data_IF_653078226502
#
_entry.id   IF_653078226502
#
_cell.length_a   1.000
_cell.length_b   1.000
_cell.length_c   1.000
_cell.angle_alpha   90.00
_cell.angle_beta   90.00
_cell.angle_gamma   90.00
#
_symmetry.space_group_name_H-M   'P 1'
#
loop_
_entity.id
_entity.type
_entity.pdbx_description
1 polymer ?
#
# COMPACT_ATOMS: atom_id res chain seq x y z
N UNK A 1 18.74 -19.54 -13.02
CA UNK A 1 17.64 -19.75 -13.10
C UNK A 1 17.25 -18.31 -13.73
N UNK A 2 16.03 -18.36 -14.89
CA UNK A 2 15.72 -17.13 -15.68
C UNK A 2 14.84 -16.59 -14.58
N UNK A 3 15.24 -15.14 -15.01
CA UNK A 3 14.31 -14.07 -14.67
C UNK A 3 13.28 -13.60 -15.72
N UNK A 4 12.08 -13.35 -15.14
CA UNK A 4 11.21 -12.63 -15.83
C UNK A 4 10.91 -11.17 -15.93
N UNK A 5 11.29 -10.57 -17.05
CA UNK A 5 11.29 -9.31 -17.00
C UNK A 5 9.81 -8.32 -16.75
N UNK A 6 8.76 -8.49 -16.59
CA UNK A 6 7.79 -8.28 -15.59
C UNK A 6 7.39 -8.39 -14.72
N UNK A 7 8.26 -9.56 -14.03
CA UNK A 7 7.81 -9.85 -12.72
C UNK A 7 8.79 -8.47 -11.39
N UNK A 8 8.27 -8.69 -10.36
CA UNK A 8 9.12 -7.70 -9.57
C UNK A 8 10.21 -8.49 -9.13
N UNK A 9 10.24 -9.55 -8.76
CA UNK A 9 11.18 -10.19 -8.10
C UNK A 9 12.25 -10.62 -9.26
N UNK A 10 13.68 -10.90 -8.71
CA UNK A 10 14.49 -11.80 -9.49
C UNK A 10 14.19 -13.04 -9.66
N UNK A 11 14.11 -13.75 -8.56
CA UNK A 11 13.75 -15.42 -8.30
C UNK A 11 12.48 -15.70 -7.49
N UNK A 12 11.61 -16.95 -7.72
CA UNK A 12 10.49 -17.66 -6.52
C UNK A 12 10.93 -16.72 -5.35
N UNK A 13 12.11 -17.30 -4.57
CA UNK A 13 12.44 -17.32 -3.26
C UNK A 13 12.33 -15.78 -3.10
N UNK A 14 13.26 -15.18 -3.46
CA UNK A 14 12.82 -13.53 -3.80
C UNK A 14 11.25 -12.74 -3.27
N UNK A 15 10.51 -13.53 -4.29
CA UNK A 15 8.91 -12.85 -4.54
C UNK A 15 8.39 -13.44 -2.94
N UNK A 16 8.53 -15.07 -2.82
CA UNK A 16 7.54 -15.62 -1.73
C UNK A 16 8.60 -14.90 -0.57
N UNK A 17 9.22 -14.53 -0.57
CA UNK A 17 9.72 -13.61 0.80
C UNK A 17 9.25 -12.36 1.16
N UNK A 18 9.11 -11.81 -0.34
CA UNK A 18 8.32 -10.50 0.06
C UNK A 18 7.01 -10.14 -0.14
N UNK A 19 6.04 -11.14 -0.45
CA UNK A 19 4.59 -11.26 -0.04
C UNK A 19 4.82 -11.53 1.15
N UNK A 20 5.75 -11.87 1.87
CA UNK A 20 5.32 -12.64 3.20
C UNK A 20 5.80 -11.34 4.36
N UNK A 21 6.70 -10.57 3.72
CA UNK A 21 7.32 -9.45 4.67
C UNK A 21 6.10 -8.38 4.38
N UNK A 22 5.50 -7.87 3.38
CA UNK A 22 4.45 -6.94 2.86
C UNK A 22 3.20 -7.28 3.84
N UNK A 23 2.59 -9.30 3.75
CA UNK A 23 1.80 -9.14 4.34
C UNK A 23 1.49 -8.82 6.05
N UNK A 24 2.89 -9.01 6.75
CA UNK A 24 3.10 -9.09 8.08
C UNK A 24 2.81 -7.31 7.95
N UNK A 25 3.08 -6.37 7.37
CA UNK A 25 3.23 -4.94 7.81
C UNK A 25 1.93 -4.89 7.45
N UNK A 26 1.00 -5.46 6.72
CA UNK A 26 -0.03 -5.39 6.24
C UNK A 26 -0.89 -5.39 7.39
N UNK A 27 -1.35 -6.71 7.83
CA UNK A 27 -1.67 -7.43 8.73
C UNK A 27 -1.46 -6.15 10.30
N UNK A 28 -0.20 -5.92 10.44
CA UNK A 28 0.02 -5.49 11.90
C UNK A 28 -1.09 -4.12 11.63
N UNK A 29 -0.66 -3.20 10.63
CA UNK A 29 -1.58 -2.01 9.76
C UNK A 29 -3.08 -2.30 10.16
N UNK A 30 -3.63 -3.20 9.55
CA UNK A 30 -5.06 -3.52 9.62
C UNK A 30 -5.38 -3.44 11.20
N UNK A 31 -4.67 -4.00 11.86
CA UNK A 31 -5.02 -4.45 13.24
C UNK A 31 -4.89 -3.30 14.17
N UNK A 32 -4.10 -2.40 13.67
CA UNK A 32 -3.74 -1.22 14.59
C UNK A 32 -4.90 0.06 14.32
N UNK A 33 -5.00 -0.04 12.94
CA UNK A 33 -6.18 0.83 12.39
C UNK A 33 -7.75 0.44 13.21
N UNK A 34 -7.94 -1.14 13.13
CA UNK A 34 -9.37 -1.81 14.05
C UNK A 34 -9.00 -1.90 15.01
N UNK A 35 -8.41 -1.47 15.90
CA UNK A 35 -7.63 -1.15 16.89
C UNK A 35 -8.12 0.45 17.52
N UNK A 36 -7.62 1.30 16.79
CA UNK A 36 -8.23 3.02 16.66
C UNK A 36 -9.85 3.13 16.84
N UNK A 37 -10.42 2.51 15.66
CA UNK A 37 -11.72 2.66 15.65
C UNK A 37 -12.57 2.00 16.60
N UNK A 38 -11.78 0.47 16.98
CA UNK A 38 -12.82 0.07 18.27
C UNK A 38 -12.70 0.38 19.48
N UNK A 39 -11.61 1.13 19.82
CA UNK A 39 -11.59 1.82 21.14
C UNK A 39 -11.74 3.18 21.10
N UNK A 40 -12.06 3.63 20.22
CA UNK A 40 -12.60 5.32 20.47
C UNK A 40 -13.99 5.39 20.78
N UNK A 41 -14.46 5.98 21.43
CA UNK A 41 -15.89 6.44 22.43
C UNK A 41 -16.37 7.01 21.29
N UNK A 42 -15.97 8.16 20.55
CA UNK A 42 -16.86 8.91 19.64
C UNK A 42 -15.67 9.36 18.56
N UNK A 43 -16.15 8.53 17.60
CA UNK A 43 -15.43 8.97 16.01
C UNK A 43 -15.90 10.59 15.40
N UNK A 44 -15.14 11.31 16.12
CA UNK A 44 -15.71 12.83 15.52
C UNK A 44 -14.33 13.39 14.25
N UNK A 45 -14.49 14.05 13.50
CA UNK A 45 -13.50 14.45 12.38
C UNK A 45 -12.48 14.98 12.53
N UNK A 46 -12.53 15.53 13.90
CA UNK A 46 -11.29 15.68 14.85
C UNK A 46 -10.20 14.85 15.74
N UNK A 47 -10.92 13.87 16.20
CA UNK A 47 -9.97 12.75 16.37
C UNK A 47 -9.60 11.98 15.56
N UNK A 48 -10.34 12.01 14.34
CA UNK A 48 -9.87 11.04 12.98
C UNK A 48 -8.27 12.08 12.63
N UNK A 49 -8.91 13.08 12.54
CA UNK A 49 -7.83 13.95 11.67
C UNK A 49 -6.34 14.27 12.46
N UNK A 50 -6.63 14.26 14.06
CA UNK A 50 -5.55 14.11 15.13
C UNK A 50 -5.16 13.08 14.99
N UNK A 51 -5.22 11.75 14.96
CA UNK A 51 -5.08 10.47 14.92
C UNK A 51 -3.94 10.58 13.28
N UNK A 52 -4.28 11.14 12.54
CA UNK A 52 -3.48 10.85 10.96
C UNK A 52 -2.17 12.10 11.25
N UNK A 53 -2.17 13.21 12.14
CA UNK A 53 -1.73 14.47 12.20
C UNK A 53 -0.45 14.18 12.76
N UNK A 54 -0.03 12.80 13.68
CA UNK A 54 1.27 12.79 14.07
C UNK A 54 2.48 11.72 13.25
N UNK A 55 3.70 12.08 13.24
CA UNK A 55 4.72 11.69 12.09
C UNK A 55 4.59 10.17 11.96
N UNK A 56 4.42 9.39 13.40
CA UNK A 56 4.66 7.96 13.40
C UNK A 56 3.52 7.35 12.76
N UNK A 57 2.37 7.83 12.69
CA UNK A 57 0.98 7.03 11.88
C UNK A 57 0.97 7.45 10.30
N UNK A 58 1.98 8.46 10.15
CA UNK A 58 2.51 8.81 8.32
C UNK A 58 3.09 7.98 7.98
N UNK A 59 4.02 7.49 8.76
CA UNK A 59 5.28 6.46 8.57
C UNK A 59 4.77 5.16 8.21
N UNK A 60 3.77 4.94 9.37
CA UNK A 60 3.54 3.30 9.27
C UNK A 60 2.48 3.46 7.76
N UNK A 61 1.67 4.63 7.83
CA UNK A 61 0.73 4.47 6.62
C UNK A 61 1.47 4.28 5.67
N UNK A 62 2.45 5.44 4.76
CA UNK A 62 3.26 5.08 4.16
C UNK A 62 4.09 3.51 3.83
N UNK A 63 4.57 3.12 4.66
CA UNK A 63 5.12 1.72 5.20
C UNK A 63 4.05 0.78 4.34
N UNK A 64 2.80 0.61 4.83
CA UNK A 64 1.86 0.40 4.63
C UNK A 64 1.16 0.10 3.28
N UNK A 65 1.54 1.42 2.70
CA UNK A 65 1.31 1.92 1.21
C UNK A 65 2.29 1.05 0.25
N UNK A 66 3.19 1.33 0.23
CA UNK A 66 4.98 0.18 -0.35
C UNK A 66 4.46 -0.48 0.02
N UNK A 67 4.07 -1.41 1.04
CA UNK A 67 3.97 -3.12 1.35
C UNK A 67 2.43 -3.50 0.44
N UNK A 68 1.62 -2.81 0.60
CA UNK A 68 0.45 -2.97 -0.76
C UNK A 68 1.04 -2.66 -2.24
N UNK A 69 1.76 -1.69 -2.56
CA UNK A 69 2.13 -1.77 -3.98
C UNK A 69 2.96 -3.08 -4.10
N UNK A 70 3.77 -3.79 -3.31
CA UNK A 70 4.96 -4.81 -3.31
C UNK A 70 4.02 -6.14 -3.57
N UNK A 71 3.49 -6.38 -2.25
CA UNK A 71 1.66 -7.57 -2.01
C UNK A 71 1.52 -7.58 -3.45
N UNK A 72 0.42 -6.82 -3.39
CA UNK A 72 -0.24 -6.85 -4.92
C UNK A 72 0.09 -6.81 -6.21
N UNK A 73 1.22 -5.97 -6.63
CA UNK A 73 2.17 -6.36 -7.94
C UNK A 73 2.24 -7.71 -7.57
N UNK A 74 3.53 -8.57 -7.20
CA UNK A 74 3.25 -9.92 -6.91
C UNK A 74 2.54 -10.83 -7.12
N UNK A 75 1.72 -10.39 -6.46
CA UNK A 75 0.29 -11.56 -6.14
C UNK A 75 -0.52 -11.68 -7.91
N UNK A 76 -0.78 -9.81 -7.99
CA UNK A 76 -1.65 -9.98 -9.75
C UNK A 76 -0.72 -10.35 -10.23
N UNK A 77 1.07 -10.11 -10.40
CA UNK A 77 1.37 -10.88 -11.17
C UNK A 77 0.76 -12.44 -12.02
N UNK A 78 1.08 -12.92 -10.92
CA UNK A 78 1.11 -14.83 -10.86
C UNK A 78 -0.68 -15.37 -10.77
N UNK A 79 -1.55 -14.10 -10.46
CA UNK A 79 -2.67 -14.16 -11.14
C UNK A 79 -2.97 -14.45 -12.45
N UNK A 80 -2.34 -13.22 -13.16
CA UNK A 80 -2.11 -13.41 -14.61
C UNK A 80 -1.71 -14.01 -15.29
N UNK A 81 -0.37 -14.59 -15.09
CA UNK A 81 0.04 -15.58 -15.47
C UNK A 81 -0.26 -17.12 -15.81
N UNK A 82 -1.11 -17.21 -14.72
CA UNK A 82 -1.82 -18.35 -14.37
C UNK A 82 -3.32 -18.47 -15.26
N UNK A 83 -4.00 -17.44 -15.34
CA UNK A 83 -4.96 -17.38 -15.73
C UNK A 83 -5.55 -16.57 -17.16
N UNK A 84 -4.32 -15.38 -17.69
CA UNK A 84 -4.46 -15.02 -18.77
C UNK A 84 -3.28 -15.10 -19.81
N UNK A 85 -4.02 -16.34 -20.57
CA UNK A 85 -2.87 -16.89 -21.41
C UNK A 85 -2.54 -16.09 -22.90
N UNK A 86 -3.14 -15.04 -23.25
CA UNK A 86 -2.52 -13.96 -24.76
C UNK A 86 -1.81 -13.27 -24.10
N UNK A 87 -0.48 -13.41 -24.56
CA UNK A 87 0.40 -12.49 -23.75
C UNK A 87 -0.05 -10.91 -24.15
N UNK A 88 -0.48 -10.11 -25.18
CA UNK A 88 -0.31 -8.82 -25.16
C UNK A 88 -1.66 -8.41 -23.88
N UNK A 89 -2.58 -9.39 -23.81
CA UNK A 89 -3.92 -8.75 -23.26
C UNK A 89 -3.61 -8.82 -21.49
N UNK A 90 -2.38 -10.11 -21.39
CA UNK A 90 -1.85 -10.28 -20.02
C UNK A 90 -0.71 -8.71 -19.57
N UNK A 91 -0.08 -8.43 -20.76
CA UNK A 91 1.06 -7.21 -20.24
C UNK A 91 0.04 -5.89 -19.97
N UNK A 92 -0.97 -5.22 -20.69
CA UNK A 92 -1.67 -4.34 -20.79
C UNK A 92 -3.15 -4.46 -19.18
N UNK A 93 -3.06 -5.48 -18.78
CA UNK A 93 -3.69 -5.95 -17.84
C UNK A 93 -2.65 -5.19 -16.26
N UNK A 94 -1.25 -6.06 -16.78
CA UNK A 94 -0.45 -6.23 -15.36
C UNK A 94 0.20 -4.54 -15.69
N UNK A 95 -0.01 -3.94 -16.63
CA UNK A 95 0.41 -2.42 -16.83
C UNK A 95 -0.67 -1.49 -15.99
N UNK A 96 -1.82 -1.90 -16.76
CA UNK A 96 -2.78 -0.96 -15.77
C UNK A 96 -2.89 -1.46 -14.21
N UNK A 97 -3.01 -2.39 -13.54
CA UNK A 97 -2.58 -3.06 -12.19
C UNK A 97 -1.24 -2.20 -11.48
N UNK A 98 0.02 -1.75 -12.22
CA UNK A 98 0.88 -1.24 -11.74
C UNK A 98 0.65 0.19 -11.71
N UNK A 99 -0.16 0.71 -13.05
CA UNK A 99 -0.51 2.29 -12.62
C UNK A 99 -1.41 2.33 -11.41
N UNK A 100 -2.32 1.92 -11.13
CA UNK A 100 -3.24 1.92 -10.21
C UNK A 100 -2.51 1.77 -8.75
N UNK A 101 -1.76 0.73 -8.48
CA UNK A 101 -0.97 0.79 -7.54
C UNK A 101 0.10 2.06 -7.26
N UNK A 102 0.78 2.58 -8.47
CA UNK A 102 1.72 3.57 -7.91
C UNK A 102 0.79 5.16 -7.89
N UNK A 103 -0.52 4.92 -7.82
CA UNK A 103 -1.63 6.15 -8.00
C UNK A 103 -2.07 5.99 -6.52
N UNK A 104 -2.16 4.72 -6.28
CA UNK A 104 -2.51 4.68 -4.44
C UNK A 104 -0.98 5.09 -3.83
N UNK A 105 0.02 4.93 -4.01
CA UNK A 105 0.91 4.93 -3.16
C UNK A 105 1.19 6.62 -2.95
N UNK A 106 1.03 7.39 -4.32
CA UNK A 106 1.04 8.72 -4.59
C UNK A 106 0.04 9.89 -3.76
N UNK A 107 -0.95 9.07 -4.29
CA UNK A 107 -2.16 10.05 -3.94
C UNK A 107 -2.71 9.52 -2.09
N UNK A 108 -2.16 8.47 -1.75
CA UNK A 108 -2.06 8.29 -0.37
C UNK A 108 -0.82 9.04 0.46
N UNK A 109 0.44 8.98 -0.38
CA UNK A 109 1.13 10.22 -0.03
C UNK A 109 0.84 11.16 0.38
N UNK A 110 0.21 12.22 -0.75
CA UNK A 110 -0.42 13.48 -0.73
C UNK A 110 -1.45 13.57 0.50
N UNK A 111 -2.13 12.96 0.44
CA UNK A 111 -3.33 13.01 1.71
C UNK A 111 -2.93 12.81 2.85
N UNK A 112 -1.70 11.94 3.46
CA UNK A 112 -1.67 11.23 4.71
C UNK A 112 0.06 12.86 5.17
N UNK A 113 0.59 13.49 4.28
CA UNK A 113 1.32 14.48 4.02
C UNK A 113 0.62 15.88 4.43
N UNK A 114 -0.67 15.91 3.28
CA UNK A 114 -1.30 16.83 3.53
C UNK A 114 -2.23 17.18 5.20
N UNK A 115 -2.54 16.19 5.83
CA UNK A 115 -2.79 16.49 7.23
C UNK A 115 -2.11 17.44 7.73
N UNK A 116 -0.85 17.65 8.00
CA UNK A 116 -0.41 18.30 8.60
C UNK A 116 -0.15 19.89 8.46
N UNK A 117 -0.39 20.36 6.83
CA UNK A 117 -0.18 22.04 6.56
C UNK A 117 -1.44 22.55 7.27
N UNK A 118 -2.28 21.94 7.50
CA UNK A 118 -3.57 22.56 7.93
C UNK A 118 -3.38 22.74 9.64
N UNK A 119 -2.06 22.50 10.01
CA UNK A 119 -2.18 23.09 11.78
C UNK A 119 -0.97 24.45 11.64
N UNK A 120 0.04 24.23 10.96
CA UNK A 120 0.84 25.72 10.20
C UNK A 120 -0.43 26.57 10.09
N UNK A 121 -1.16 26.38 8.92
CA UNK A 121 -2.03 27.30 8.63
C UNK A 121 -2.89 28.21 9.75
N UNK A 122 -2.75 27.62 10.66
CA UNK A 122 -3.82 28.02 12.10
C UNK A 122 -3.52 28.76 13.37
N UNK A 123 -1.73 28.95 13.05
CA UNK A 123 -1.11 29.06 13.82
C UNK A 123 -0.72 31.12 13.27
N UNK A 124 -1.22 31.54 12.82
CA UNK A 124 -1.27 33.15 12.54
C UNK A 124 -2.63 33.73 12.74
#
# INVERSE_FOLDING_TARGET
MVSNASALGRNGVHEWLLVRASAIVIFLYIIYLLGFILFTDTLTYDVWRGFFATPMKKVFTLLTLFSILVHTWIGMWQVLTDYIKPLALRLLLQLAIVIVLMVYLLYGTVVVCGVVNDIAGKRV
#
